data_IF_282642921364
#
_entry.id   IF_282642921364
#
_cell.length_a   1.000
_cell.length_b   1.000
_cell.length_c   1.000
_cell.angle_alpha   90.00
_cell.angle_beta   90.00
_cell.angle_gamma   90.00
#
_symmetry.space_group_name_H-M   'P 1'
#
loop_
_entity.id
_entity.type
_entity.pdbx_description
1 polymer ?
#
# COMPACT_ATOMS: atom_id res chain seq x y z
N UNK A 1 15.25 -45.42 15.13
CA UNK A 1 15.50 -44.08 15.47
C UNK A 1 15.18 -43.61 17.04
N UNK A 2 16.45 -43.32 17.35
CA UNK A 2 15.91 -42.86 19.39
C UNK A 2 16.01 -41.39 18.81
N UNK A 3 14.90 -41.19 18.84
CA UNK A 3 14.51 -39.70 19.63
C UNK A 3 15.92 -38.78 20.96
N UNK A 4 15.30 -37.69 21.04
CA UNK A 4 16.27 -37.14 22.15
C UNK A 4 15.24 -36.97 22.72
N UNK A 5 15.20 -37.15 24.53
CA UNK A 5 14.49 -37.33 25.55
C UNK A 5 14.53 -36.03 25.86
N UNK A 6 15.23 -34.70 25.71
CA UNK A 6 15.57 -33.49 26.39
C UNK A 6 15.56 -32.35 24.96
N UNK A 7 13.87 -31.45 24.97
CA UNK A 7 13.74 -30.75 24.17
C UNK A 7 14.32 -29.13 24.21
N UNK A 8 14.41 -28.89 25.33
CA UNK A 8 14.73 -27.92 26.12
C UNK A 8 15.34 -26.79 25.36
N UNK A 9 17.16 -27.40 24.40
CA UNK A 9 17.42 -26.83 23.84
C UNK A 9 17.46 -26.65 22.27
N UNK A 10 16.14 -27.49 22.24
CA UNK A 10 15.84 -27.52 20.40
C UNK A 10 15.00 -26.15 20.17
N UNK A 11 15.84 -25.42 19.14
CA UNK A 11 15.61 -23.92 18.94
C UNK A 11 14.34 -24.15 18.63
N UNK A 12 12.93 -23.58 19.20
CA UNK A 12 11.48 -23.60 19.47
C UNK A 12 11.49 -22.32 18.28
N UNK A 13 10.70 -22.12 17.53
CA UNK A 13 10.32 -21.66 16.76
C UNK A 13 10.18 -19.99 17.40
N UNK A 14 10.43 -18.80 17.33
CA UNK A 14 10.18 -17.75 18.21
C UNK A 14 8.92 -17.23 17.99
N UNK A 15 8.35 -17.69 16.55
CA UNK A 15 6.86 -16.87 15.97
C UNK A 15 5.86 -17.69 16.60
N UNK A 16 5.75 -19.16 17.28
CA UNK A 16 4.37 -19.44 17.93
C UNK A 16 3.65 -18.56 19.19
N UNK A 17 4.76 -17.90 20.21
CA UNK A 17 3.46 -16.79 20.85
C UNK A 17 3.61 -15.43 20.56
N UNK A 18 3.25 -15.19 18.69
CA UNK A 18 3.65 -13.42 18.52
C UNK A 18 2.12 -13.57 17.52
N UNK A 19 0.82 -14.38 17.71
CA UNK A 19 -0.59 -14.21 17.36
C UNK A 19 -1.06 -13.53 17.97
N UNK A 20 -1.12 -11.83 17.63
CA UNK A 20 -1.96 -11.07 18.37
C UNK A 20 -3.67 -11.37 17.65
N UNK A 21 -4.51 -12.17 18.40
CA UNK A 21 -6.11 -12.51 18.33
C UNK A 21 -6.81 -11.39 18.42
N UNK A 22 -7.40 -10.66 17.23
CA UNK A 22 -8.26 -9.71 16.86
C UNK A 22 -9.34 -9.97 16.56
N UNK A 23 -10.52 -9.23 16.83
CA UNK A 23 -11.99 -9.21 16.15
C UNK A 23 -12.00 -8.10 15.30
N UNK A 24 -12.96 -8.66 13.90
CA UNK A 24 -13.26 -8.02 12.83
C UNK A 24 -14.37 -6.73 13.17
N UNK A 25 -14.16 -5.84 13.27
CA UNK A 25 -15.53 -4.67 13.54
C UNK A 25 -16.46 -5.11 12.35
N UNK A 26 -18.04 -4.56 12.84
CA UNK A 26 -19.08 -4.47 12.04
C UNK A 26 -18.95 -3.39 11.22
N UNK A 27 -18.67 -3.15 9.97
CA UNK A 27 -18.23 -1.69 9.56
C UNK A 27 -19.73 -1.23 8.24
N UNK A 28 -21.17 -2.09 8.74
CA UNK A 28 -21.90 -1.36 8.16
C UNK A 28 -23.50 -1.99 8.52
N UNK A 29 -24.42 -1.17 8.98
CA UNK A 29 -25.90 -1.85 9.85
C UNK A 29 -26.45 -2.47 8.63
N UNK A 30 -26.40 -2.36 7.42
CA UNK A 30 -26.68 -3.02 6.72
C UNK A 30 -26.58 -4.45 6.12
N UNK A 31 -27.38 -5.60 6.46
CA UNK A 31 -27.04 -6.96 6.57
C UNK A 31 -26.37 -7.24 5.09
N UNK A 32 -26.49 -6.89 4.41
CA UNK A 32 -26.08 -7.42 2.64
C UNK A 32 -24.97 -6.38 2.39
N UNK A 33 -24.30 -4.88 2.84
CA UNK A 33 -23.47 -4.34 2.63
C UNK A 33 -22.54 -5.05 3.74
N UNK A 34 -22.48 -5.52 4.99
CA UNK A 34 -22.26 -5.96 6.00
C UNK A 34 -21.74 -7.49 5.45
N UNK A 35 -22.57 -8.41 5.26
CA UNK A 35 -21.74 -9.28 3.98
C UNK A 35 -20.84 -9.77 2.92
N UNK A 36 -20.85 -8.36 2.24
CA UNK A 36 -20.05 -7.77 1.20
C UNK A 36 -18.66 -7.63 2.28
N UNK A 37 -18.50 -6.86 2.86
CA UNK A 37 -17.37 -6.62 3.89
C UNK A 37 -16.85 -7.57 4.76
N UNK A 38 -17.40 -8.51 4.95
CA UNK A 38 -16.94 -9.39 5.31
C UNK A 38 -16.37 -10.67 4.65
N UNK A 39 -16.84 -11.00 3.51
CA UNK A 39 -16.05 -11.35 2.22
C UNK A 39 -14.94 -10.75 1.97
N UNK A 40 -14.60 -9.30 1.74
CA UNK A 40 -13.46 -8.70 1.85
C UNK A 40 -12.22 -8.68 2.80
N UNK A 41 -12.92 -8.60 4.37
CA UNK A 41 -12.04 -9.18 5.56
C UNK A 41 -11.41 -10.89 5.33
N UNK A 42 -12.25 -11.89 4.96
CA UNK A 42 -12.09 -13.34 4.80
C UNK A 42 -11.15 -13.26 3.77
N UNK A 43 -10.86 -12.50 2.52
CA UNK A 43 -10.23 -12.66 1.66
C UNK A 43 -11.29 -13.51 0.36
N UNK A 44 -12.24 -13.82 0.88
CA UNK A 44 -13.04 -14.15 -0.02
C UNK A 44 -13.69 -14.30 -1.37
N UNK A 45 -13.03 -14.28 -2.52
CA UNK A 45 -13.02 -14.02 -4.08
C UNK A 45 -13.91 -14.84 -4.79
N UNK A 46 -13.84 -16.14 -4.29
CA UNK A 46 -15.14 -16.98 -4.84
C UNK A 46 -16.82 -16.25 -4.32
N UNK A 47 -16.57 -16.02 -2.97
CA UNK A 47 -18.17 -15.87 -2.76
C UNK A 47 -17.95 -14.12 -2.62
N UNK A 48 -17.43 -13.14 -2.67
CA UNK A 48 -17.71 -11.92 -2.62
C UNK A 48 -18.56 -11.51 -4.16
N UNK A 49 -18.02 -12.26 -5.82
CA UNK A 49 -18.73 -12.00 -6.58
C UNK A 49 -20.28 -12.28 -6.52
N UNK A 50 -20.90 -13.23 -5.87
CA UNK A 50 -22.70 -13.59 -6.21
C UNK A 50 -23.23 -12.53 -4.59
N UNK A 51 -22.62 -12.18 -3.46
CA UNK A 51 -22.73 -11.14 -2.99
C UNK A 51 -23.08 -9.85 -3.52
N UNK A 52 -21.93 -9.35 -4.44
CA UNK A 52 -21.85 -8.13 -4.77
C UNK A 52 -23.17 -8.12 -6.33
N UNK A 53 -23.17 -8.66 -7.14
CA UNK A 53 -24.53 -9.22 -8.10
C UNK A 53 -26.07 -9.58 -7.76
N UNK A 54 -26.28 -9.94 -6.04
CA UNK A 54 -27.52 -9.99 -6.09
C UNK A 54 -27.56 -8.50 -5.21
N UNK A 55 -26.19 -7.89 -4.55
CA UNK A 55 -26.64 -6.20 -3.80
C UNK A 55 -26.78 -5.41 -5.10
N UNK A 56 -26.13 -5.44 -6.85
CA UNK A 56 -26.53 -4.79 -7.62
C UNK A 56 -28.00 -4.60 -7.77
N UNK A 57 -28.68 -5.53 -7.48
CA UNK A 57 -30.01 -5.74 -7.84
C UNK A 57 -31.40 -4.72 -7.66
N UNK A 58 -30.53 -3.71 -6.00
CA UNK A 58 -31.23 -2.95 -5.18
C UNK A 58 -30.48 -2.25 -5.12
N UNK A 59 -29.25 -1.87 -4.94
CA UNK A 59 -28.54 -0.52 -4.45
C UNK A 59 -27.31 -0.30 -5.57
N UNK A 60 -27.43 1.58 -5.85
CA UNK A 60 -26.39 1.85 -6.63
C UNK A 60 -25.21 0.88 -6.12
N UNK A 61 -24.69 0.75 -7.31
CA UNK A 61 -22.97 0.31 -7.12
C UNK A 61 -22.09 1.19 -6.52
N UNK A 62 -22.11 2.09 -6.59
CA UNK A 62 -21.01 3.19 -5.93
C UNK A 62 -21.42 2.77 -4.57
N UNK A 63 -23.03 2.62 -4.00
CA UNK A 63 -22.81 2.51 -2.76
C UNK A 63 -22.16 1.22 -2.18
N UNK A 64 -22.42 0.04 -3.25
CA UNK A 64 -21.55 -1.07 -2.47
C UNK A 64 -19.97 -0.78 -2.59
N UNK A 65 -19.77 0.06 -3.62
CA UNK A 65 -18.44 0.31 -3.68
C UNK A 65 -17.53 1.36 -1.98
N UNK A 66 -18.23 1.71 -2.08
CA UNK A 66 -17.75 2.81 -0.32
C UNK A 66 -18.34 2.26 0.45
N UNK A 67 -19.81 1.69 0.56
CA UNK A 67 -20.23 1.41 2.12
C UNK A 67 -19.94 -0.23 2.38
N UNK A 68 -19.54 -0.85 1.51
CA UNK A 68 -18.81 -2.06 1.63
C UNK A 68 -17.51 -2.65 1.57
N UNK A 69 -17.28 -2.50 0.31
CA UNK A 69 -16.25 -3.01 -0.37
C UNK A 69 -14.93 -1.85 -0.24
N UNK A 70 -14.58 -0.99 0.03
CA UNK A 70 -13.61 -0.23 0.62
C UNK A 70 -13.96 0.04 2.43
N UNK A 71 -15.17 0.25 2.59
CA UNK A 71 -15.37 -0.08 3.92
C UNK A 71 -14.67 -1.12 4.76
N UNK A 72 -14.88 -2.76 3.92
CA UNK A 72 -14.05 -3.82 4.59
C UNK A 72 -12.49 -3.85 4.48
N UNK A 73 -11.84 -2.90 3.28
CA UNK A 73 -10.53 -2.87 3.65
C UNK A 73 -10.35 -2.02 3.92
N UNK A 74 -10.61 -1.23 4.65
CA UNK A 74 -10.56 -0.12 5.73
C UNK A 74 -9.99 -1.11 7.36
N UNK A 75 -11.20 -1.88 7.47
CA UNK A 75 -11.24 -2.69 8.31
C UNK A 75 -9.82 -3.82 8.72
N UNK A 76 -9.88 -4.28 7.34
CA UNK A 76 -8.35 -4.64 6.77
C UNK A 76 -7.06 -4.00 7.03
N UNK A 77 -7.24 -3.15 6.81
CA UNK A 77 -6.31 -2.16 6.77
C UNK A 77 -5.56 -1.75 8.58
N UNK A 78 -6.80 -1.75 9.43
CA UNK A 78 -6.72 -1.66 10.83
C UNK A 78 -5.89 -2.75 11.34
N UNK A 79 -6.63 -3.98 11.03
CA UNK A 79 -6.26 -5.53 11.32
C UNK A 79 -4.45 -5.85 11.19
N UNK A 80 -3.91 -5.13 9.76
CA UNK A 80 -2.65 -4.86 9.87
C UNK A 80 -2.03 -4.52 10.88
N UNK A 81 -2.25 -3.05 10.97
CA UNK A 81 -1.68 -1.88 11.49
C UNK A 81 -1.85 -2.76 13.21
N UNK A 82 -2.48 -3.33 14.08
CA UNK A 82 -3.02 -3.88 15.14
C UNK A 82 -1.91 -5.01 15.03
N UNK A 83 -1.22 -5.67 14.07
CA UNK A 83 -0.70 -6.69 13.95
C UNK A 83 -1.49 -8.63 14.14
N UNK A 84 -2.73 -8.47 13.46
CA UNK A 84 -4.15 -9.25 13.32
C UNK A 84 -3.67 -9.74 12.06
N UNK A 85 -3.68 -8.62 10.79
CA UNK A 85 -3.15 -9.75 9.86
C UNK A 85 -1.78 -9.42 9.67
N UNK A 86 -1.09 -10.59 8.66
CA UNK A 86 -0.27 -10.33 7.83
C UNK A 86 -0.19 -10.01 6.57
N UNK A 87 1.08 -9.81 5.81
CA UNK A 87 0.97 -9.15 4.26
C UNK A 87 0.14 -10.31 3.40
N UNK A 88 -0.28 -11.42 3.53
CA UNK A 88 -1.00 -12.03 2.61
C UNK A 88 -2.34 -12.18 2.61
N UNK A 89 -3.13 -12.16 4.20
CA UNK A 89 -4.31 -11.43 4.44
C UNK A 89 -4.51 -10.44 4.03
N UNK A 90 -3.83 -8.98 3.84
CA UNK A 90 -3.94 -8.15 2.76
C UNK A 90 -4.45 -8.38 1.37
N UNK A 91 -2.97 -8.70 0.93
CA UNK A 91 -3.30 -9.40 -0.86
C UNK A 91 -4.87 -9.68 -0.91
N UNK A 92 -4.57 -11.07 0.07
CA UNK A 92 -6.06 -11.37 -0.56
C UNK A 92 -7.57 -10.48 -0.42
N UNK A 93 -7.52 -10.12 0.82
CA UNK A 93 -8.88 -8.76 0.72
C UNK A 93 -8.65 -7.82 -0.36
N UNK A 94 -7.57 -7.26 -0.22
CA UNK A 94 -7.21 -6.69 -1.55
C UNK A 94 -7.71 -7.09 -2.98
N UNK A 95 -8.00 -8.45 -3.33
CA UNK A 95 -8.04 -9.00 -4.44
C UNK A 95 -9.61 -9.61 -4.66
N UNK A 96 -10.31 -9.75 -3.38
CA UNK A 96 -11.93 -10.20 -3.49
C UNK A 96 -11.93 -8.90 -3.17
N UNK A 97 -11.49 -7.73 -3.27
CA UNK A 97 -12.02 -6.23 -3.13
C UNK A 97 -11.92 -5.84 -4.83
N UNK A 98 -10.86 -5.84 -5.33
CA UNK A 98 -10.87 -5.66 -6.73
C UNK A 98 -11.71 -6.36 -7.30
N UNK A 99 -11.91 -7.68 -7.25
CA UNK A 99 -13.11 -8.39 -7.73
C UNK A 99 -14.88 -7.87 -8.02
N UNK A 100 -14.59 -7.69 -6.20
CA UNK A 100 -16.15 -7.21 -6.39
C UNK A 100 -16.43 -5.29 -7.01
N UNK A 101 -15.09 -4.79 -7.20
CA UNK A 101 -15.48 -3.30 -7.95
C UNK A 101 -15.71 -3.65 -9.44
N UNK A 102 -14.67 -4.70 -9.52
CA UNK A 102 -14.91 -4.54 -11.42
C UNK A 102 -16.07 -5.13 -11.99
N UNK A 103 -17.13 -5.74 -10.94
CA UNK A 103 -18.49 -6.33 -11.29
C UNK A 103 -19.18 -4.67 -10.62
N UNK A 104 -18.87 -3.73 -10.12
CA UNK A 104 -19.31 -3.11 -9.95
C UNK A 104 -19.32 -1.89 -10.88
N UNK A 105 -18.11 -1.80 -11.84
CA UNK A 105 -17.55 -1.05 -12.68
C UNK A 105 -18.15 -1.45 -14.06
N UNK A 106 -18.32 -2.95 -14.18
CA UNK A 106 -18.97 -3.22 -15.41
C UNK A 106 -20.86 -2.73 -15.48
N UNK A 107 -21.26 -2.88 -14.06
CA UNK A 107 -22.98 -2.34 -13.95
C UNK A 107 -22.74 -1.30 -14.15
N UNK A 108 -21.53 0.26 -13.96
CA UNK A 108 -21.87 1.77 -14.25
C UNK A 108 -21.55 2.04 -15.36
N UNK A 109 -20.44 0.97 -16.25
CA UNK A 109 -20.23 0.89 -17.85
C UNK A 109 -19.36 2.44 -17.53
N UNK A 110 -18.40 2.57 -16.61
CA UNK A 110 -17.38 3.34 -16.10
C UNK A 110 -16.08 2.96 -15.20
N UNK A 111 -14.83 2.89 -15.08
CA UNK A 111 -13.89 2.65 -14.48
C UNK A 111 -14.38 3.92 -12.71
N UNK A 112 -14.22 2.91 -11.44
CA UNK A 112 -14.42 4.26 -10.68
C UNK A 112 -13.46 4.79 -10.88
N UNK A 113 -13.95 6.63 -9.89
CA UNK A 113 -12.41 7.22 -9.94
C UNK A 113 -11.37 7.14 -8.79
N UNK A 114 -10.17 6.37 -8.95
CA UNK A 114 -8.99 6.43 -7.90
C UNK A 114 -8.72 7.99 -7.24
N UNK A 115 -8.44 7.74 -5.99
CA UNK A 115 -7.97 8.77 -5.24
C UNK A 115 -7.61 9.77 -5.60
N UNK A 116 -5.79 9.35 -6.08
CA UNK A 116 -4.34 9.91 -6.99
C UNK A 116 -3.67 9.60 -6.95
N UNK A 117 -3.24 9.40 -7.69
CA UNK A 117 -1.99 8.33 -8.67
C UNK A 117 -0.49 8.83 -8.13
N UNK A 118 0.25 7.44 -7.85
CA UNK A 118 1.48 7.56 -6.83
C UNK A 118 2.48 6.80 -8.03
N UNK A 119 3.37 7.13 -8.34
CA UNK A 119 4.30 6.59 -8.76
C UNK A 119 5.52 6.07 -8.06
N UNK A 120 5.65 4.46 -8.20
CA UNK A 120 7.19 3.89 -7.02
C UNK A 120 8.08 3.02 -8.14
N UNK A 121 9.02 3.20 -7.81
CA UNK A 121 9.99 2.24 -7.78
C UNK A 121 10.65 1.79 -7.02
N UNK A 122 11.92 1.07 -7.36
CA UNK A 122 13.10 0.22 -6.76
C UNK A 122 14.45 1.14 -7.54
N UNK A 123 15.05 1.41 -6.50
CA UNK A 123 16.49 2.41 -7.26
C UNK A 123 17.35 1.73 -8.29
N UNK A 124 17.79 2.75 -9.18
CA UNK A 124 18.61 1.87 -10.48
C UNK A 124 19.81 1.11 -10.21
N UNK A 125 20.25 0.29 -10.20
CA UNK A 125 20.90 -1.13 -10.02
C UNK A 125 20.81 -1.84 -8.87
N UNK A 126 19.58 -1.68 -8.11
CA UNK A 126 18.73 -2.28 -7.57
C UNK A 126 17.49 -3.50 -7.82
N UNK A 127 17.51 -4.65 -7.37
CA UNK A 127 16.53 -5.58 -7.81
C UNK A 127 15.82 -5.87 -6.70
N UNK A 128 15.88 -5.46 -5.47
CA UNK A 128 15.54 -5.97 -3.94
C UNK A 128 13.67 -5.13 -4.31
N UNK A 129 12.79 -5.62 -4.84
CA UNK A 129 11.54 -5.07 -5.07
C UNK A 129 10.37 -5.28 -3.89
N UNK A 130 11.04 -6.28 -3.08
CA UNK A 130 9.78 -6.99 -1.85
C UNK A 130 9.09 -5.54 -1.47
N UNK A 131 10.11 -4.89 -0.79
CA UNK A 131 9.74 -3.79 0.31
C UNK A 131 8.31 -2.97 -1.04
N UNK A 132 9.28 -2.65 -2.07
CA UNK A 132 8.30 -1.69 -3.06
C UNK A 132 6.89 -2.65 -3.44
N UNK A 133 6.69 -3.83 -3.46
CA UNK A 133 5.32 -4.72 -3.72
C UNK A 133 4.70 -4.97 -2.46
N UNK A 134 5.29 -4.49 -1.27
CA UNK A 134 4.52 -4.67 0.40
C UNK A 134 3.63 -2.46 -0.29
N UNK A 135 4.53 -1.65 -0.20
CA UNK A 135 3.91 -0.36 -0.46
C UNK A 135 2.95 -0.10 -1.83
N UNK A 136 3.20 -0.94 -2.64
CA UNK A 136 1.77 -0.87 -3.63
C UNK A 136 0.69 -1.77 -3.24
N UNK A 137 1.14 -3.02 -2.71
CA UNK A 137 -0.26 -3.57 -2.14
C UNK A 137 -1.09 -2.55 -1.08
N UNK A 138 -0.32 -2.05 -0.49
CA UNK A 138 -1.26 -1.01 0.50
C UNK A 138 -1.77 0.38 0.14
N UNK A 139 -0.86 0.76 -0.90
CA UNK A 139 -1.18 1.38 -1.21
C UNK A 139 -2.82 0.90 -2.60
N UNK A 140 -2.45 0.01 -3.49
CA UNK A 140 -3.91 -0.12 -4.13
C UNK A 140 -4.71 -0.40 -3.11
N UNK A 141 -4.99 -0.87 -1.89
CA UNK A 141 -5.68 -1.24 -1.02
C UNK A 141 -6.36 -0.05 -0.35
N UNK A 142 -5.39 1.54 -0.16
CA UNK A 142 -6.41 2.35 0.12
C UNK A 142 -6.92 2.66 -1.09
N UNK A 143 -6.87 2.22 -2.28
CA UNK A 143 -7.82 3.23 -3.33
C UNK A 143 -7.12 3.86 -4.10
N UNK A 144 -5.49 3.68 -4.32
CA UNK A 144 -4.50 4.72 -5.17
C UNK A 144 -4.43 4.37 -6.08
N UNK A 145 -4.23 5.13 -7.38
CA UNK A 145 -3.56 4.05 -8.60
C UNK A 145 -2.19 4.21 -8.57
N UNK A 146 -1.70 2.81 -8.39
CA UNK A 146 -0.19 2.86 -8.51
C UNK A 146 0.35 2.53 -9.63
N UNK A 147 1.52 3.15 -10.66
CA UNK A 147 1.94 3.68 -11.53
C UNK A 147 3.35 2.89 -11.00
N UNK A 148 3.55 1.35 -11.03
CA UNK A 148 4.20 1.13 -10.68
C UNK A 148 5.52 0.39 -11.73
N UNK A 149 6.62 0.97 -11.60
CA UNK A 149 7.72 1.01 -12.16
C UNK A 149 8.77 -0.42 -12.25
N UNK A 150 8.87 -1.24 -11.58
CA UNK A 150 9.56 -2.16 -10.97
C UNK A 150 10.88 -1.95 -10.28
N UNK A 151 11.65 -2.79 -10.55
CA UNK A 151 13.33 -2.86 -10.27
C UNK A 151 14.03 -1.76 -10.72
N UNK A 152 15.51 -1.86 -10.61
CA UNK A 152 16.46 -1.53 -11.26
C UNK A 152 15.95 -0.63 -12.35
N UNK A 153 15.50 0.70 -11.72
CA UNK A 153 14.36 1.70 -12.33
C UNK A 153 15.73 3.11 -12.93
N UNK A 154 15.89 3.54 -13.67
CA UNK A 154 16.85 4.78 -14.13
C UNK A 154 16.39 5.92 -13.67
N UNK A 155 16.60 6.93 -13.16
CA UNK A 155 16.48 7.87 -12.61
C UNK A 155 16.07 8.83 -13.62
N UNK A 156 16.18 9.11 -14.97
CA UNK A 156 15.63 9.71 -15.91
C UNK A 156 14.01 9.05 -16.08
N UNK A 157 13.94 7.86 -16.42
CA UNK A 157 12.53 7.13 -16.25
C UNK A 157 11.58 7.30 -15.39
N UNK A 158 12.15 7.30 -14.11
CA UNK A 158 11.33 8.08 -12.81
C UNK A 158 11.21 9.51 -12.99
N UNK A 159 11.33 10.20 -13.75
CA UNK A 159 11.40 11.48 -13.70
C UNK A 159 9.84 11.88 -15.08
N UNK A 160 10.46 10.89 -15.92
CA UNK A 160 9.88 10.91 -17.10
C UNK A 160 8.26 10.72 -16.96
N UNK A 161 8.13 9.74 -16.15
CA UNK A 161 7.14 8.94 -15.25
C UNK A 161 6.09 9.97 -14.24
N UNK A 162 6.68 10.63 -13.32
CA UNK A 162 6.49 11.69 -13.39
C UNK A 162 5.91 12.43 -13.95
N UNK A 163 6.26 13.43 -14.89
CA UNK A 163 6.04 14.32 -15.89
C UNK A 163 4.20 13.66 -16.42
N UNK A 164 4.43 12.08 -16.89
CA UNK A 164 3.53 11.79 -17.59
C UNK A 164 2.06 11.44 -16.76
N UNK A 165 2.01 11.33 -15.15
CA UNK A 165 1.35 10.50 -14.37
C UNK A 165 1.06 11.55 -13.84
N UNK A 166 1.88 12.90 -13.77
CA UNK A 166 1.56 13.31 -12.17
C UNK A 166 1.14 13.32 -11.25
N UNK A 167 2.05 12.34 -10.65
CA UNK A 167 1.78 11.99 -8.76
C UNK A 167 1.04 12.91 -8.22
N UNK A 168 0.88 12.34 -7.12
CA UNK A 168 0.66 13.28 -6.00
C UNK A 168 2.11 12.61 -4.89
N UNK A 169 2.44 11.97 -5.14
CA UNK A 169 3.96 11.88 -4.54
C UNK A 169 4.67 10.68 -5.33
N UNK A 170 5.51 10.56 -5.27
CA UNK A 170 6.91 9.64 -5.53
C UNK A 170 7.25 8.62 -4.53
N UNK A 171 7.14 7.44 -4.92
CA UNK A 171 8.37 6.75 -3.87
C UNK A 171 9.29 5.85 -4.61
N UNK A 172 10.74 5.54 -3.47
CA UNK A 172 11.39 4.71 -3.92
C UNK A 172 12.21 3.89 -2.96
N UNK A 173 12.63 2.70 -3.35
CA UNK A 173 13.08 1.35 -2.16
C UNK A 173 14.67 1.04 -2.49
N UNK A 174 15.24 0.85 -1.89
CA UNK A 174 16.66 0.62 -1.73
C UNK A 174 16.85 -0.34 -0.95
N UNK A 175 17.54 -1.45 -1.11
CA UNK A 175 18.32 -2.32 -0.26
C UNK A 175 19.85 -2.29 -0.05
N UNK A 176 20.74 -1.67 -1.13
CA UNK A 176 21.39 -1.60 -0.98
C UNK A 176 22.32 0.24 -1.02
N UNK A 177 23.39 0.04 0.24
CA UNK A 177 24.20 0.90 -0.05
C UNK A 177 24.54 2.24 -0.92
N UNK A 178 24.82 1.04 -2.09
CA UNK A 178 25.36 1.42 -3.40
C UNK A 178 24.35 1.86 -4.07
N UNK A 179 23.14 1.79 -4.11
CA UNK A 179 21.89 1.85 -4.68
C UNK A 179 21.11 3.02 -4.65
N UNK A 180 21.07 3.43 -2.75
CA UNK A 180 20.46 4.29 -2.75
C UNK A 180 20.78 6.14 -3.37
N UNK A 181 22.14 5.89 -3.42
CA UNK A 181 22.33 7.36 -4.31
C UNK A 181 21.93 8.04 -5.33
N UNK A 182 21.21 6.68 -6.16
CA UNK A 182 19.92 7.35 -6.92
C UNK A 182 19.04 8.36 -6.26
N UNK A 183 18.55 8.61 -5.53
CA UNK A 183 17.94 9.30 -4.78
C UNK A 183 17.95 10.88 -4.73
N UNK A 184 18.86 11.19 -4.17
CA UNK A 184 19.27 12.56 -4.31
C UNK A 184 19.56 12.89 -5.79
N UNK A 185 20.00 12.19 -7.13
CA UNK A 185 19.53 12.44 -8.26
C UNK A 185 18.39 12.67 -8.85
N UNK A 186 17.24 11.65 -8.40
CA UNK A 186 16.02 11.84 -8.82
C UNK A 186 15.43 13.24 -7.91
N UNK A 187 16.07 13.34 -6.90
CA UNK A 187 15.17 14.70 -6.18
C UNK A 187 15.76 16.10 -6.89
N UNK A 188 16.76 16.25 -7.35
CA UNK A 188 17.55 16.82 -7.87
C UNK A 188 16.83 17.22 -9.60
N UNK A 189 16.60 16.17 -10.24
CA UNK A 189 15.83 16.56 -11.59
C UNK A 189 14.80 16.45 -11.53
N UNK A 190 13.76 15.87 -10.39
CA UNK A 190 12.39 16.65 -10.06
C UNK A 190 11.99 17.80 -10.18
N UNK A 191 13.46 18.60 -8.77
CA UNK A 191 13.27 20.41 -8.91
C UNK A 191 13.52 20.70 -10.31
N UNK A 192 14.74 20.42 -10.94
CA UNK A 192 14.62 21.07 -11.99
C UNK A 192 14.04 21.15 -12.62
N UNK A 193 13.05 20.17 -13.00
CA UNK A 193 12.06 19.89 -13.78
C UNK A 193 10.76 20.64 -13.34
N UNK A 194 10.56 21.07 -12.46
CA UNK A 194 9.76 21.98 -11.30
C UNK A 194 8.69 21.27 -10.74
N UNK A 195 9.10 19.46 -10.58
CA UNK A 195 8.23 18.94 -9.85
C UNK A 195 8.58 18.93 -8.25
N UNK A 196 7.84 20.21 -7.23
CA UNK A 196 8.01 19.73 -6.03
C UNK A 196 7.25 18.17 -5.15
N UNK A 197 7.27 17.40 -6.19
CA UNK A 197 6.38 16.61 -5.49
C UNK A 197 7.18 15.76 -4.36
N UNK A 198 6.47 15.63 -3.06
CA UNK A 198 7.08 14.28 -1.98
C UNK A 198 7.54 13.21 -2.68
N UNK A 199 9.32 12.97 -1.98
CA UNK A 199 9.77 11.90 -2.56
C UNK A 199 10.05 11.20 -1.12
N UNK A 200 9.23 10.04 -0.97
CA UNK A 200 9.11 9.05 0.11
C UNK A 200 10.05 8.36 -0.46
N UNK A 201 11.26 8.13 0.56
CA UNK A 201 12.28 7.47 0.47
C UNK A 201 12.06 6.25 2.02
N UNK A 202 12.38 4.93 1.13
CA UNK A 202 12.23 3.79 2.14
C UNK A 202 13.60 2.71 1.83
N UNK A 203 13.71 1.48 2.78
CA UNK A 203 14.05 0.19 2.19
C UNK A 203 15.00 0.01 3.50
N UNK A 204 15.97 -1.46 3.50
CA UNK A 204 16.86 -1.50 4.58
C UNK A 204 18.07 -0.31 4.28
N UNK A 205 18.54 0.30 3.61
CA UNK A 205 19.76 0.50 3.74
C UNK A 205 19.21 2.45 3.45
N UNK A 206 18.37 2.61 4.19
CA UNK A 206 17.83 4.32 3.97
C UNK A 206 17.23 4.11 5.36
N UNK A 207 17.98 5.58 5.90
CA UNK A 207 17.49 6.18 6.87
C UNK A 207 17.48 7.42 7.26
N UNK A 208 16.78 8.08 8.05
CA UNK A 208 16.31 9.27 7.96
C UNK A 208 17.01 10.34 8.00
N UNK A 209 18.39 10.56 8.40
CA UNK A 209 19.43 11.41 8.13
C UNK A 209 20.25 11.24 7.12
N UNK A 210 20.07 10.37 6.37
CA UNK A 210 20.51 10.30 4.97
C UNK A 210 19.30 10.97 3.83
N UNK A 211 17.88 10.70 4.28
CA UNK A 211 16.80 11.41 3.14
C UNK A 211 16.51 12.72 3.80
N UNK A 212 16.85 13.44 4.54
CA UNK A 212 16.94 14.18 4.66
C UNK A 212 17.83 15.75 4.41
N UNK A 213 18.93 15.44 3.93
CA UNK A 213 20.24 15.81 3.07
C UNK A 213 19.90 16.57 2.02
N UNK A 214 18.98 16.04 1.17
CA UNK A 214 18.31 16.72 -0.19
C UNK A 214 16.57 17.40 0.16
N UNK A 215 16.74 17.89 -0.85
CA UNK A 215 15.17 18.49 -1.11
C UNK A 215 14.10 17.28 -1.22
N UNK A 216 13.03 17.81 -1.45
CA UNK A 216 12.04 16.44 -1.40
C UNK A 216 11.99 15.73 -0.82
N UNK A 217 12.68 14.95 -0.07
CA UNK A 217 12.77 13.80 0.23
C UNK A 217 12.10 13.63 1.94
N UNK A 218 11.27 12.57 2.13
CA UNK A 218 10.54 12.10 3.36
C UNK A 218 10.55 10.92 3.56
N UNK A 219 11.03 10.17 4.92
CA UNK A 219 11.22 9.05 5.50
C UNK A 219 10.49 8.57 5.36
N UNK A 220 10.25 6.96 4.56
CA UNK A 220 8.88 6.53 4.95
C UNK A 220 9.96 5.19 5.51
N UNK A 221 9.90 5.05 6.90
CA UNK A 221 10.35 3.79 7.93
C UNK A 221 9.69 2.65 7.86
N UNK A 222 8.30 2.08 7.57
CA UNK A 222 7.83 1.68 7.81
C UNK A 222 6.79 1.28 6.45
N UNK A 223 6.32 0.12 5.56
CA UNK A 223 5.19 0.41 4.05
C UNK A 223 4.27 0.52 4.65
N UNK A 224 3.86 0.40 6.11
CA UNK A 224 2.32 1.13 6.71
C UNK A 224 1.92 2.09 6.83
N UNK A 225 3.76 2.93 6.35
CA UNK A 225 2.67 4.79 6.78
C UNK A 225 2.80 5.12 5.14
N UNK A 226 3.00 4.43 3.95
CA UNK A 226 2.71 4.79 2.53
C UNK A 226 1.12 5.28 2.31
N UNK A 227 0.33 4.56 2.92
CA UNK A 227 -1.16 4.90 2.81
C UNK A 227 -1.38 6.15 3.50
N UNK A 228 -0.89 6.59 4.91
CA UNK A 228 -1.01 7.75 5.27
C UNK A 228 -0.33 9.22 5.16
N UNK A 229 1.11 8.11 4.15
CA UNK A 229 1.66 9.69 3.32
C UNK A 229 1.02 10.23 1.93
N UNK A 230 0.64 8.83 1.81
CA UNK A 230 -0.12 9.22 0.26
C UNK A 230 -1.55 10.07 0.68
N UNK A 231 -2.30 10.16 1.61
CA UNK A 231 -3.37 11.09 2.32
C UNK A 231 -2.81 12.05 2.08
N UNK A 232 -1.99 12.87 2.88
CA UNK A 232 -1.53 13.59 3.36
C UNK A 232 -0.72 14.64 2.33
N UNK A 233 -0.16 14.07 1.01
CA UNK A 233 0.03 14.24 -0.26
C UNK A 233 -0.89 14.63 -1.26
N UNK A 234 -2.78 14.00 -0.89
CA UNK A 234 -3.41 13.89 -1.81
C UNK A 234 -4.12 15.02 -1.21
N UNK A 235 -3.90 15.57 0.32
CA UNK A 235 -4.60 16.76 0.91
C UNK A 235 -3.39 18.01 0.45
N UNK A 236 -3.17 17.82 -0.31
CA UNK A 236 -1.95 19.05 -0.93
C UNK A 236 -0.75 19.40 -0.04
N UNK A 237 -0.60 18.75 1.25
CA UNK A 237 0.66 18.95 1.73
C UNK A 237 2.24 18.84 1.09
N UNK A 238 2.72 19.77 1.24
CA UNK A 238 4.01 19.67 0.62
C UNK A 238 4.73 18.76 1.59
N UNK A 239 5.86 18.45 0.89
CA UNK A 239 7.18 17.49 1.11
C UNK A 239 7.62 18.33 2.56
N UNK A 240 7.70 19.73 2.61
CA UNK A 240 8.43 20.45 4.00
C UNK A 240 7.48 19.98 5.06
N UNK A 241 5.83 20.13 4.93
CA UNK A 241 5.26 19.65 6.09
C UNK A 241 5.40 18.14 5.84
N UNK A 242 5.00 17.77 5.02
CA UNK A 242 5.35 16.03 5.71
C UNK A 242 6.30 15.18 6.03
N UNK A 243 7.77 16.36 6.02
CA UNK A 243 8.83 15.69 6.55
C UNK A 243 8.87 16.22 7.74
N UNK A 244 8.08 17.09 8.09
CA UNK A 244 8.04 17.92 9.78
C UNK A 244 7.17 17.17 10.24
N UNK A 245 6.59 16.29 10.04
CA UNK A 245 4.85 15.10 10.52
C UNK A 245 5.93 13.79 10.64
N UNK A 246 5.86 13.36 9.44
CA UNK A 246 6.15 11.93 9.68
C UNK A 246 8.13 11.89 9.72
N UNK A 247 9.01 13.06 10.21
CA UNK A 247 10.28 12.65 10.49
C UNK A 247 11.02 13.84 11.98
N UNK A 248 9.56 14.52 12.62
CA UNK A 248 9.87 15.12 13.07
C UNK A 248 9.67 14.41 14.81
#
# INVERSE_FOLDING_TARGET
MKVLTDFSNIFKRYDLDLEVTGEAREVSKDATMQAIAKFVVEGDDEGILPAVKKALESKPPINIINDALIAGMNEVSRLWDEGVYFLPQVILSSDAMNVGIAECEEKMGKAMDRKSTVVTHTAEGDIHDIGQVIVNALLNANGYEVVNLGADVPVEKVVAACKEHRPVMVTGTALMTTTMTAFPKIAHQLEAAGLAIPFICGGGAVCEEYVTQYDLGVWGKEASQAPGMAEDATAGEDWEAMRSKWNG
#
